data_IF_999625560748
#
_entry.id   IF_999625560748
#
_cell.length_a   1.000
_cell.length_b   1.000
_cell.length_c   1.000
_cell.angle_alpha   90.00
_cell.angle_beta   90.00
_cell.angle_gamma   90.00
#
_symmetry.space_group_name_H-M   'P 1'
#
loop_
_entity.id
_entity.type
_entity.pdbx_description
1 polymer ?
#
# COMPACT_ATOMS: atom_id res chain seq x y z
N UNK A 1 14.79 -35.61 -16.18
CA UNK A 1 14.45 -34.22 -16.42
C UNK A 1 15.22 -32.85 -15.25
N UNK A 2 15.48 -31.70 -15.02
CA UNK A 2 16.01 -31.31 -14.63
C UNK A 2 14.90 -30.45 -13.94
N UNK A 3 15.04 -31.00 -12.17
CA UNK A 3 13.82 -30.53 -11.14
C UNK A 3 12.93 -29.07 -11.72
N UNK A 4 13.99 -28.33 -12.08
CA UNK A 4 13.39 -26.79 -12.88
C UNK A 4 12.45 -26.97 -13.97
N UNK A 5 12.79 -27.72 -14.88
CA UNK A 5 11.91 -28.13 -15.78
C UNK A 5 11.31 -28.90 -15.91
N UNK A 6 10.90 -30.26 -14.80
CA UNK A 6 9.77 -30.95 -14.50
C UNK A 6 8.52 -29.74 -13.22
N UNK A 7 9.38 -28.80 -12.83
CA UNK A 7 8.65 -27.92 -12.35
C UNK A 7 8.02 -27.10 -12.76
N UNK A 8 8.52 -26.69 -14.13
CA UNK A 8 7.16 -25.85 -14.97
C UNK A 8 6.82 -26.86 -16.13
N UNK A 9 6.67 -28.25 -16.25
CA UNK A 9 5.98 -29.12 -16.99
C UNK A 9 4.63 -29.21 -15.73
N UNK A 10 5.14 -29.61 -14.79
CA UNK A 10 3.68 -29.82 -13.65
C UNK A 10 2.54 -28.57 -13.62
N UNK A 11 3.54 -27.58 -13.46
CA UNK A 11 2.44 -25.84 -13.29
C UNK A 11 1.96 -25.85 -14.44
N UNK A 12 2.50 -25.89 -15.80
CA UNK A 12 2.01 -26.06 -17.46
C UNK A 12 0.88 -26.76 -17.66
N UNK A 13 0.85 -28.18 -16.81
CA UNK A 13 -0.16 -28.69 -17.16
C UNK A 13 -1.24 -28.68 -16.04
N UNK A 14 -1.06 -27.85 -14.85
CA UNK A 14 -2.34 -27.27 -13.47
C UNK A 14 -2.67 -26.28 -14.48
N UNK A 15 -2.00 -25.84 -14.94
CA UNK A 15 -2.72 -24.28 -15.64
C UNK A 15 -3.97 -24.46 -16.66
N UNK A 16 -3.19 -25.83 -17.83
CA UNK A 16 -3.80 -26.21 -18.68
C UNK A 16 -5.43 -27.14 -18.84
N UNK A 17 -5.24 -27.67 -16.95
CA UNK A 17 -6.42 -28.47 -16.29
C UNK A 17 -7.38 -27.44 -16.17
N UNK A 18 -7.38 -26.18 -16.30
CA UNK A 18 -8.47 -25.64 -16.08
C UNK A 18 -9.27 -25.03 -14.59
N UNK A 19 -7.84 -25.07 -13.76
CA UNK A 19 -8.02 -24.63 -12.11
C UNK A 19 -8.16 -23.13 -13.02
N UNK A 20 -9.20 -22.16 -12.95
CA UNK A 20 -9.59 -21.52 -11.61
C UNK A 20 -11.33 -21.42 -11.73
N UNK A 21 -11.86 -21.87 -10.51
CA UNK A 21 -13.56 -21.55 -10.56
C UNK A 21 -13.42 -20.96 -9.19
N UNK A 22 -13.90 -19.62 -9.12
CA UNK A 22 -13.07 -18.57 -10.05
C UNK A 22 -12.28 -17.65 -8.89
N UNK A 23 -11.31 -17.20 -9.52
CA UNK A 23 -11.20 -16.19 -10.19
C UNK A 23 -10.10 -15.95 -11.20
N UNK A 24 -9.95 -15.39 -12.19
CA UNK A 24 -8.56 -13.98 -12.22
C UNK A 24 -7.78 -14.39 -13.26
N UNK A 25 -7.61 -14.37 -14.30
CA UNK A 25 -6.39 -14.30 -15.36
C UNK A 25 -5.07 -13.92 -13.99
N UNK A 26 -4.41 -14.48 -14.08
CA UNK A 26 -2.91 -14.53 -13.36
C UNK A 26 -2.24 -13.10 -14.47
N UNK A 27 -1.99 -12.47 -13.61
CA UNK A 27 -0.64 -11.14 -14.26
C UNK A 27 0.03 -12.15 -15.04
N UNK A 28 0.19 -11.45 -16.59
CA UNK A 28 1.10 -12.16 -17.66
C UNK A 28 2.99 -11.80 -17.07
N UNK A 29 2.69 -10.68 -16.13
CA UNK A 29 4.13 -10.27 -15.19
C UNK A 29 4.22 -11.15 -14.42
N UNK A 30 3.63 -12.50 -13.57
CA UNK A 30 3.72 -13.10 -12.76
C UNK A 30 3.82 -14.24 -13.61
N UNK A 31 3.46 -14.88 -14.91
CA UNK A 31 3.54 -15.51 -15.49
C UNK A 31 5.28 -15.63 -16.29
N UNK A 32 5.47 -14.71 -16.07
CA UNK A 32 6.88 -14.64 -16.62
C UNK A 32 7.98 -14.86 -16.11
N UNK A 33 7.97 -14.72 -14.61
CA UNK A 33 8.32 -14.99 -13.93
C UNK A 33 9.07 -16.68 -13.92
N UNK A 34 8.00 -17.17 -13.84
CA UNK A 34 8.30 -19.04 -14.07
C UNK A 34 9.93 -18.90 -15.54
N UNK A 35 9.94 -18.08 -16.25
CA UNK A 35 11.29 -18.41 -17.13
C UNK A 35 11.96 -17.72 -16.05
N UNK A 36 12.16 -17.14 -15.19
CA UNK A 36 13.38 -17.32 -14.43
C UNK A 36 14.13 -18.25 -13.60
N UNK A 37 15.11 -18.95 -13.64
CA UNK A 37 15.51 -19.93 -12.99
C UNK A 37 16.25 -19.74 -11.50
N UNK A 38 16.64 -18.32 -11.35
CA UNK A 38 17.03 -18.12 -9.94
C UNK A 38 15.54 -18.27 -9.01
N UNK A 39 14.24 -17.51 -9.54
CA UNK A 39 13.70 -17.17 -8.85
C UNK A 39 12.52 -19.36 -8.96
N UNK A 40 12.59 -19.88 -9.87
CA UNK A 40 11.93 -21.28 -9.63
C UNK A 40 13.24 -21.95 -8.77
N UNK A 41 14.11 -21.65 -8.76
CA UNK A 41 15.41 -22.56 -7.70
C UNK A 41 15.14 -21.98 -6.34
N UNK A 42 14.32 -20.80 -6.39
CA UNK A 42 13.90 -20.30 -4.32
C UNK A 42 13.08 -20.60 -4.18
N UNK A 43 12.16 -20.70 -4.93
CA UNK A 43 11.04 -22.01 -5.03
C UNK A 43 11.24 -23.09 -4.52
N UNK A 44 11.70 -23.65 -5.23
CA UNK A 44 12.48 -25.29 -4.86
C UNK A 44 12.80 -25.80 -3.73
N UNK A 45 13.91 -24.82 -3.28
CA UNK A 45 14.67 -24.86 -1.99
C UNK A 45 13.78 -24.17 -0.43
N UNK A 46 13.18 -23.88 -1.04
CA UNK A 46 11.65 -23.17 0.12
C UNK A 46 11.05 -24.69 0.58
N UNK A 47 10.69 -25.05 -0.91
CA UNK A 47 9.91 -26.60 -0.80
C UNK A 47 11.06 -27.85 -0.52
N UNK A 48 12.21 -27.86 -0.07
CA UNK A 48 12.63 -28.72 0.59
C UNK A 48 13.33 -29.57 -0.95
N UNK A 49 13.26 -28.81 -2.25
CA UNK A 49 13.16 -29.44 -3.49
C UNK A 49 12.06 -30.61 -3.54
N UNK A 50 11.03 -30.78 -2.85
CA UNK A 50 9.66 -31.82 -3.38
C UNK A 50 8.77 -30.54 -4.29
N UNK A 51 9.06 -31.36 -5.44
CA UNK A 51 8.52 -30.55 -6.85
C UNK A 51 6.95 -30.11 -7.04
N UNK A 52 6.08 -31.17 -6.53
CA UNK A 52 4.50 -30.66 -5.88
C UNK A 52 4.16 -29.95 -4.74
N UNK A 53 4.97 -29.71 -3.85
CA UNK A 53 4.84 -28.69 -3.04
C UNK A 53 5.54 -27.42 -3.34
N UNK A 54 6.35 -27.42 -4.28
CA UNK A 54 6.81 -26.19 -5.60
C UNK A 54 5.75 -25.62 -6.26
N UNK A 55 5.37 -26.57 -6.70
CA UNK A 55 4.11 -25.93 -8.03
C UNK A 55 2.70 -25.34 -7.11
N UNK A 56 2.26 -26.15 -5.61
CA UNK A 56 1.32 -25.39 -5.25
C UNK A 56 1.98 -24.31 -4.74
N UNK A 57 3.05 -24.07 -4.08
CA UNK A 57 3.45 -22.85 -3.56
C UNK A 57 3.49 -21.80 -4.55
N UNK A 58 3.85 -22.32 -6.13
CA UNK A 58 3.77 -20.76 -7.21
C UNK A 58 2.70 -20.93 -7.60
N UNK A 59 1.77 -21.66 -7.39
CA UNK A 59 0.14 -21.94 -7.53
C UNK A 59 -0.63 -20.23 -6.56
N UNK A 60 -0.35 -20.77 -4.85
CA UNK A 60 -0.80 -19.78 -3.87
C UNK A 60 -0.01 -18.28 -4.00
N UNK A 61 1.28 -18.45 -4.86
CA UNK A 61 1.62 -17.33 -4.97
C UNK A 61 1.02 -16.20 -5.81
N UNK A 62 0.71 -17.17 -7.12
CA UNK A 62 0.09 -16.31 -8.18
C UNK A 62 -1.47 -15.62 -7.58
N UNK A 63 -2.35 -16.68 -7.03
CA UNK A 63 -3.00 -15.78 -7.00
C UNK A 63 -3.02 -15.11 -5.83
N UNK A 64 -2.04 -15.19 -4.94
CA UNK A 64 -2.35 -13.44 -3.16
C UNK A 64 -2.26 -12.93 -4.19
N UNK A 65 -0.34 -12.64 -5.01
CA UNK A 65 -0.43 -11.37 -5.97
C UNK A 65 -0.99 -10.42 -6.75
N UNK A 66 -2.12 -11.64 -7.24
CA UNK A 66 -3.25 -10.71 -7.84
C UNK A 66 -4.06 -10.43 -7.24
N UNK A 67 -4.50 -10.55 -5.83
CA UNK A 67 -5.68 -10.33 -5.03
C UNK A 67 -4.60 -9.16 -4.09
N UNK A 68 -3.60 -9.21 -3.96
CA UNK A 68 -2.86 -7.77 -3.44
C UNK A 68 -2.43 -6.59 -4.12
N UNK A 69 -2.75 -6.91 -5.76
CA UNK A 69 -2.57 -6.23 -6.80
C UNK A 69 -0.79 -5.95 -6.33
N UNK A 70 0.08 -6.60 -6.13
CA UNK A 70 1.13 -6.81 -5.80
C UNK A 70 2.11 -5.36 -6.25
N UNK A 71 1.96 -5.74 -8.02
CA UNK A 71 2.71 -5.19 -9.17
C UNK A 71 1.88 -3.80 -9.05
N UNK A 72 1.30 -2.95 -8.61
CA UNK A 72 0.46 -1.86 -8.66
C UNK A 72 0.53 -1.57 -7.24
N UNK A 73 1.34 -2.09 -6.61
CA UNK A 73 0.68 -2.01 -4.75
C UNK A 73 1.07 -0.68 -4.38
N UNK A 74 2.08 0.18 -4.89
CA UNK A 74 2.27 1.76 -5.04
C UNK A 74 1.29 2.37 -5.31
N UNK A 75 0.43 2.37 -5.70
CA UNK A 75 -1.09 3.46 -6.36
C UNK A 75 -1.42 3.11 -5.49
N UNK A 76 -1.71 2.01 -4.07
CA UNK A 76 -2.86 1.89 -3.30
C UNK A 76 -2.40 2.23 -1.67
N UNK A 77 -1.06 1.84 -1.60
CA UNK A 77 -0.38 2.10 -0.57
C UNK A 77 -0.43 3.44 0.26
N UNK A 78 -0.47 3.62 1.37
CA UNK A 78 -0.87 4.88 2.82
C UNK A 78 1.08 5.55 2.30
N UNK A 79 1.33 6.74 1.45
CA UNK A 79 2.62 7.03 1.17
C UNK A 79 2.82 7.83 2.63
N UNK A 80 2.19 8.73 3.52
CA UNK A 80 2.24 9.21 4.45
C UNK A 80 2.96 8.16 5.71
N UNK A 81 2.29 6.76 5.51
CA UNK A 81 2.96 5.62 6.96
C UNK A 81 4.86 5.08 5.94
N UNK A 82 4.50 5.43 4.85
CA UNK A 82 5.57 4.72 3.77
C UNK A 82 7.05 5.86 4.46
N UNK A 83 6.78 7.05 4.65
CA UNK A 83 7.33 8.20 4.66
C UNK A 83 8.00 8.42 6.36
N UNK A 84 7.17 8.00 7.16
CA UNK A 84 7.83 7.63 8.53
C UNK A 84 8.76 6.78 9.20
N UNK A 85 8.89 5.36 8.42
CA UNK A 85 10.30 5.37 8.90
C UNK A 85 10.46 3.97 9.79
N UNK A 86 9.23 3.69 9.60
CA UNK A 86 8.83 2.40 10.67
C UNK A 86 9.09 1.47 9.98
N UNK A 87 9.25 1.06 8.81
CA UNK A 87 9.58 0.23 7.43
C UNK A 87 10.52 0.97 6.75
N UNK A 88 12.17 0.28 6.96
CA UNK A 88 13.11 1.04 5.31
C UNK A 88 14.28 0.16 5.77
N UNK A 89 15.12 -0.19 4.61
CA UNK A 89 16.45 -0.87 4.01
C UNK A 89 17.46 -0.11 4.39
N UNK A 90 18.20 0.15 5.39
CA UNK A 90 19.66 0.30 5.27
C UNK A 90 20.84 -0.63 5.77
N UNK A 91 22.12 -0.14 5.27
CA UNK A 91 23.09 -1.33 5.92
C UNK A 91 22.96 -2.71 5.29
N UNK A 92 24.09 -3.66 5.96
CA UNK A 92 24.39 -4.87 5.32
C UNK A 92 24.54 -5.39 6.63
N UNK A 93 24.53 -7.03 6.72
CA UNK A 93 24.51 -7.68 7.73
C UNK A 93 25.96 -8.40 7.01
N UNK A 94 26.61 -9.47 8.05
CA UNK A 94 28.14 -9.58 7.94
C UNK A 94 28.40 -10.89 6.74
N UNK A 95 26.85 -10.88 6.22
CA UNK A 95 26.83 -12.28 4.70
C UNK A 95 26.33 -11.33 3.66
N UNK A 96 26.27 -9.98 3.84
CA UNK A 96 26.01 -8.79 2.88
C UNK A 96 24.55 -8.83 2.40
N UNK A 97 23.85 -9.55 2.93
CA UNK A 97 22.30 -9.32 3.25
C UNK A 97 21.84 -7.67 3.50
N UNK A 98 20.74 -7.03 2.54
CA UNK A 98 20.23 -5.73 3.00
C UNK A 98 19.39 -6.05 4.23
N UNK A 99 19.59 -4.75 5.54
CA UNK A 99 18.81 -4.86 6.29
C UNK A 99 17.19 -4.39 6.07
N UNK A 100 16.28 -4.96 6.29
CA UNK A 100 15.16 -4.70 6.41
C UNK A 100 14.54 -3.77 7.69
N UNK A 101 15.10 -2.96 8.26
CA UNK A 101 15.03 -2.49 9.46
C UNK A 101 13.40 -2.16 9.72
N UNK A 102 12.63 -2.73 10.68
CA UNK A 102 11.43 -2.05 11.49
C UNK A 102 11.82 -1.88 12.85
N UNK A 103 11.26 -0.19 13.15
CA UNK A 103 11.65 0.74 14.31
C UNK A 103 10.36 0.66 14.83
N UNK A 104 10.19 -0.51 16.03
CA UNK A 104 8.76 -0.13 16.99
C UNK A 104 8.60 0.85 17.69
N UNK A 105 9.92 1.39 17.84
CA UNK A 105 9.93 2.51 18.37
C UNK A 105 9.08 3.59 18.28
N UNK A 106 8.83 3.91 16.90
CA UNK A 106 7.82 4.82 15.90
C UNK A 106 6.19 4.65 16.13
N UNK A 107 5.97 3.00 16.35
CA UNK A 107 4.72 3.06 16.21
C UNK A 107 4.22 2.93 17.69
N UNK A 108 2.67 3.43 17.79
CA UNK A 108 1.78 3.32 18.79
C UNK A 108 0.59 2.52 18.71
N UNK A 109 0.31 1.73 19.14
CA UNK A 109 -1.45 0.71 19.24
C UNK A 109 -2.88 1.60 18.62
N UNK A 110 -3.16 1.84 18.30
CA UNK A 110 -4.65 2.00 17.44
C UNK A 110 -4.32 3.82 16.65
N UNK A 111 -2.77 4.30 16.35
CA UNK A 111 -2.47 5.50 15.53
C UNK A 111 -2.67 5.14 14.28
N UNK A 112 -2.63 3.60 13.86
CA UNK A 112 -2.71 3.47 12.45
C UNK A 112 -3.30 2.44 12.02
N UNK A 113 -4.04 2.62 11.07
CA UNK A 113 -5.05 1.25 9.85
C UNK A 113 -3.80 0.10 9.95
N UNK A 114 -4.60 -0.49 10.66
CA UNK A 114 -3.74 -2.50 10.48
C UNK A 114 -3.98 -2.72 8.87
N UNK A 115 -4.75 -2.62 8.11
CA UNK A 115 -4.75 -3.26 6.52
C UNK A 115 -4.16 -1.70 5.86
N UNK A 116 -3.96 -0.47 6.04
CA UNK A 116 -2.84 0.28 5.25
C UNK A 116 -1.43 -0.26 5.37
N UNK A 117 -1.46 -0.53 7.28
CA UNK A 117 0.16 -1.13 7.66
C UNK A 117 0.64 -2.32 7.00
N UNK A 118 -0.02 -3.36 6.60
CA UNK A 118 -0.37 -4.67 5.54
C UNK A 118 0.25 -4.03 4.50
N UNK A 119 -0.54 -3.43 3.74
CA UNK A 119 0.14 -2.66 2.56
C UNK A 119 1.38 -2.68 2.33
N UNK A 120 1.99 -1.61 3.26
CA UNK A 120 3.07 -0.79 3.39
C UNK A 120 4.13 -1.98 3.51
N UNK A 121 4.04 -2.66 4.23
CA UNK A 121 4.79 -3.99 4.87
C UNK A 121 5.05 -4.67 3.01
N UNK A 122 3.70 -4.92 2.31
CA UNK A 122 4.05 -5.47 0.94
C UNK A 122 4.54 -4.78 0.07
N UNK A 123 4.25 -3.45 0.07
CA UNK A 123 5.41 -2.71 -0.40
C UNK A 123 6.97 -2.50 -0.55
N UNK A 124 7.14 -2.67 0.69
CA UNK A 124 8.69 -2.76 1.19
C UNK A 124 9.65 -4.09 0.38
N UNK A 125 8.52 -5.52 0.87
CA UNK A 125 8.84 -6.63 0.50
C UNK A 125 9.06 -6.90 -0.93
N UNK A 126 7.95 -6.16 -1.75
CA UNK A 126 8.62 -6.26 -3.28
C UNK A 126 9.58 -5.35 -4.30
N UNK A 127 9.81 -4.50 -3.33
CA UNK A 127 10.46 -3.85 -3.96
C UNK A 127 11.97 -3.68 -3.29
N UNK A 128 11.81 -4.70 -2.01
CA UNK A 128 13.27 -5.45 -1.66
C UNK A 128 13.52 -6.12 -2.37
N UNK A 129 12.58 -7.11 -2.84
CA UNK A 129 12.86 -8.09 -4.02
C UNK A 129 13.55 -7.75 -4.94
N UNK A 130 12.42 -6.80 -5.63
CA UNK A 130 13.11 -6.26 -6.79
C UNK A 130 15.03 -6.07 -7.10
N UNK A 131 14.88 -4.96 -5.65
CA UNK A 131 16.20 -4.21 -5.69
C UNK A 131 17.45 -5.18 -5.22
N UNK A 132 17.14 -6.26 -4.60
CA UNK A 132 18.20 -6.92 -4.50
C UNK A 132 18.36 -8.38 -5.17
N UNK A 133 17.88 -8.04 -6.34
CA UNK A 133 17.63 -9.27 -7.34
C UNK A 133 17.34 -10.79 -6.85
N UNK A 134 16.14 -10.67 -5.40
CA UNK A 134 15.71 -12.17 -5.44
C UNK A 134 16.91 -12.72 -4.45
N UNK A 135 17.66 -11.86 -4.10
CA UNK A 135 18.82 -12.13 -2.87
C UNK A 135 18.06 -12.08 -1.77
N UNK A 136 18.37 -13.08 -0.52
CA UNK A 136 17.98 -12.84 0.77
C UNK A 136 18.30 -11.71 1.45
N UNK A 137 17.27 -11.35 2.11
CA UNK A 137 17.36 -10.15 3.44
C UNK A 137 17.55 -10.55 4.79
N UNK A 138 17.86 -9.71 5.80
CA UNK A 138 18.02 -9.69 6.97
C UNK A 138 16.53 -8.65 7.96
N UNK A 139 16.12 -9.30 8.31
CA UNK A 139 14.92 -8.91 9.27
C UNK A 139 15.60 -8.46 10.07
N UNK A 140 15.13 -7.02 10.47
CA UNK A 140 15.81 -6.21 11.66
C UNK A 140 15.07 -5.85 12.19
N UNK A 141 14.26 -6.00 13.77
CA UNK A 141 13.40 -6.02 14.38
C UNK A 141 14.21 -4.87 15.76
N UNK A 142 14.08 -3.44 15.24
CA UNK A 142 14.98 -2.80 16.56
C UNK A 142 13.58 -2.30 17.53
N UNK A 143 13.58 -2.59 18.90
CA UNK A 143 12.98 -2.61 19.75
C UNK A 143 13.59 -1.92 20.64
N UNK A 144 14.57 -1.26 20.69
CA UNK A 144 15.45 -0.18 21.28
C UNK A 144 14.39 0.88 21.70
N UNK A 145 13.93 0.77 23.67
CA UNK A 145 13.30 2.04 24.04
C UNK A 145 11.85 1.38 23.85
N UNK A 146 11.67 0.36 23.27
CA UNK A 146 9.75 -0.32 23.16
C UNK A 146 9.34 -0.80 24.46
N UNK A 147 8.22 0.25 25.01
CA UNK A 147 6.84 -0.13 25.67
C UNK A 147 6.03 -1.05 24.68
N UNK A 148 5.16 -1.96 26.00
CA UNK A 148 4.02 -2.69 25.64
C UNK A 148 2.98 -1.99 24.69
N UNK A 149 3.12 -1.09 24.23
CA UNK A 149 2.25 -0.68 23.11
C UNK A 149 2.69 -0.28 21.42
N UNK A 150 4.21 -0.60 21.49
CA UNK A 150 4.85 -0.26 20.58
C UNK A 150 4.95 -1.07 19.21
N UNK A 151 4.37 -2.47 19.84
CA UNK A 151 4.29 -3.28 18.43
C UNK A 151 3.27 -3.38 18.28
N UNK A 152 2.86 -3.96 16.95
CA UNK A 152 1.69 -4.64 16.40
C UNK A 152 1.89 -5.95 16.12
N UNK A 153 1.35 -7.13 16.98
CA UNK A 153 1.46 -8.70 16.83
C UNK A 153 1.07 -8.87 15.45
N UNK A 154 0.06 -8.52 15.21
CA UNK A 154 -0.63 -8.49 13.86
C UNK A 154 -0.13 -8.38 12.95
N UNK A 155 0.66 -7.52 12.90
CA UNK A 155 1.25 -7.00 11.92
C UNK A 155 2.65 -7.94 11.73
N UNK A 156 3.15 -8.34 12.24
CA UNK A 156 4.20 -9.25 13.17
C UNK A 156 4.00 -10.71 12.29
N UNK A 157 2.99 -11.00 12.65
CA UNK A 157 2.35 -12.36 12.34
C UNK A 157 1.94 -12.41 10.62
N UNK A 158 0.94 -10.88 10.13
CA UNK A 158 1.05 -11.16 8.67
C UNK A 158 2.39 -11.02 8.18
N UNK A 159 2.99 -10.28 8.84
CA UNK A 159 5.08 -10.18 8.13
C UNK A 159 5.91 -12.03 8.19
N UNK A 160 5.51 -13.05 8.99
CA UNK A 160 5.63 -14.13 8.90
C UNK A 160 4.77 -14.90 8.22
N UNK A 161 3.20 -14.71 7.36
CA UNK A 161 2.53 -15.58 6.72
C UNK A 161 3.29 -14.95 5.77
N UNK A 162 3.74 -13.89 5.26
CA UNK A 162 4.29 -13.66 3.66
C UNK A 162 5.56 -14.26 3.46
N UNK A 163 6.17 -13.95 4.41
CA UNK A 163 7.84 -14.81 3.89
C UNK A 163 7.52 -16.13 4.22
N UNK A 164 6.71 -16.95 4.82
CA UNK A 164 6.67 -18.61 4.95
C UNK A 164 5.76 -18.91 3.53
N UNK A 165 4.81 -17.92 2.78
CA UNK A 165 3.98 -18.61 1.69
C UNK A 165 4.42 -17.88 0.54
N UNK A 166 4.57 -16.72 0.82
CA UNK A 166 4.43 -15.81 -0.48
C UNK A 166 5.91 -15.49 -1.01
N UNK A 167 7.02 -15.29 -0.46
CA UNK A 167 8.31 -14.92 -0.80
C UNK A 167 9.35 -16.06 -0.37
N UNK A 168 9.94 -16.90 -1.47
CA UNK A 168 10.30 -18.46 -1.25
C UNK A 168 11.60 -17.27 -1.09
N UNK A 169 12.61 -18.35 -0.11
CA UNK A 169 13.51 -18.41 0.61
C UNK A 169 14.26 -16.58 0.87
N UNK A 170 13.35 -15.95 1.21
CA UNK A 170 13.76 -14.38 1.28
C UNK A 170 14.08 -14.17 2.14
N UNK A 171 14.58 -14.80 3.46
CA UNK A 171 15.21 -14.41 4.86
C UNK A 171 16.37 -15.13 4.77
N UNK A 172 17.16 -14.71 5.33
CA UNK A 172 18.63 -14.63 5.68
C UNK A 172 18.49 -15.27 6.97
N UNK A 173 19.20 -13.90 7.85
CA UNK A 173 18.36 -14.27 9.80
C UNK A 173 17.48 -13.34 9.81
N UNK A 174 16.84 -14.13 11.29
CA UNK A 174 15.90 -12.69 12.03
C UNK A 174 16.74 -11.75 13.24
N UNK A 175 17.46 -10.36 13.20
CA UNK A 175 17.95 -9.99 14.61
C UNK A 175 16.87 -9.24 14.93
N UNK A 176 16.28 -9.25 16.37
CA UNK A 176 16.35 -8.99 17.65
C UNK A 176 17.19 -7.93 18.21
N UNK A 177 17.09 -7.03 17.89
CA UNK A 177 17.67 -5.79 18.77
C UNK A 177 16.84 -4.95 19.87
N UNK A 178 18.11 -5.10 21.08
CA UNK A 178 17.28 -4.75 22.57
C UNK A 178 16.16 -5.18 22.77
N UNK A 179 15.72 -6.25 22.68
CA UNK A 179 14.73 -6.91 22.88
C UNK A 179 14.14 -6.20 24.59
N UNK A 180 13.08 -6.08 25.30
CA UNK A 180 12.86 -5.99 26.41
C UNK A 180 12.16 -7.17 27.04
N UNK A 181 13.05 -6.98 28.30
CA UNK A 181 12.18 -8.60 29.14
C UNK A 181 10.70 -8.60 29.07
N UNK A 182 9.62 -7.43 29.15
CA UNK A 182 8.58 -7.53 29.47
C UNK A 182 7.49 -7.72 28.24
N UNK A 183 8.21 -8.09 27.07
CA UNK A 183 7.38 -8.37 25.89
C UNK A 183 8.03 -9.77 25.53
N UNK A 184 8.55 -10.64 26.67
CA UNK A 184 8.60 -11.82 26.80
C UNK A 184 7.44 -12.61 26.69
N UNK A 185 5.99 -12.29 27.01
CA UNK A 185 5.05 -12.95 26.53
C UNK A 185 4.19 -13.33 24.80
N UNK A 186 4.62 -11.48 24.25
CA UNK A 186 4.10 -11.45 23.09
C UNK A 186 5.37 -12.01 21.94
N UNK A 187 6.53 -11.96 22.81
CA UNK A 187 7.13 -13.23 21.79
C UNK A 187 6.94 -14.66 21.75
N UNK A 188 6.40 -14.88 22.81
CA UNK A 188 5.99 -16.36 22.61
C UNK A 188 4.96 -16.56 21.64
N UNK A 189 3.68 -15.65 21.86
CA UNK A 189 3.08 -16.09 20.55
C UNK A 189 3.27 -15.66 19.45
N UNK A 190 4.60 -14.98 18.89
CA UNK A 190 5.38 -14.98 17.65
C UNK A 190 6.15 -15.94 17.26
N UNK A 191 6.69 -16.73 18.31
CA UNK A 191 7.34 -17.42 17.63
C UNK A 191 6.65 -19.04 17.48
N UNK A 192 5.52 -18.82 18.33
CA UNK A 192 4.74 -20.23 17.87
C UNK A 192 4.50 -19.87 16.47
N UNK A 193 4.22 -18.97 16.11
CA UNK A 193 3.52 -18.94 14.08
C UNK A 193 4.76 -19.29 13.00
N UNK A 194 5.85 -19.20 13.68
CA UNK A 194 7.31 -19.72 13.15
C UNK A 194 7.86 -21.32 12.53
N UNK A 195 8.20 -21.55 11.54
CA UNK A 195 8.44 -22.96 11.31
C UNK A 195 9.70 -23.01 11.43
N UNK A 196 10.12 -24.31 12.43
CA UNK A 196 11.60 -24.61 13.15
C UNK A 196 12.65 -23.99 12.48
N UNK A 197 12.71 -24.02 11.32
CA UNK A 197 14.02 -22.75 10.66
C UNK A 197 13.94 -21.92 10.28
N UNK A 198 12.41 -21.20 10.71
CA UNK A 198 12.63 -19.89 10.95
C UNK A 198 13.23 -19.49 12.09
N UNK A 199 12.49 -20.21 13.30
CA UNK A 199 13.81 -20.10 14.72
C UNK A 199 14.53 -20.20 15.08
N UNK A 200 15.50 -20.98 13.76
CA UNK A 200 16.85 -21.70 13.83
C UNK A 200 17.62 -20.40 13.32
N UNK A 201 16.80 -19.44 12.47
CA UNK A 201 17.38 -17.78 12.32
C UNK A 201 17.69 -16.77 12.74
N UNK A 202 16.94 -16.86 13.85
CA UNK A 202 16.33 -15.62 14.87
C UNK A 202 17.42 -15.50 15.73
N UNK A 203 17.79 -14.72 15.99
CA UNK A 203 18.91 -14.05 16.82
C UNK A 203 18.85 -12.70 17.82
N UNK A 204 18.94 -12.75 19.05
CA UNK A 204 18.59 -12.01 20.09
C UNK A 204 20.02 -11.03 20.11
N UNK A 205 19.81 -9.63 20.07
CA UNK A 205 21.05 -8.77 20.05
C UNK A 205 21.32 -7.79 20.69
N UNK A 206 22.25 -7.17 21.84
CA UNK A 206 22.49 -6.23 22.42
C UNK A 206 22.89 -5.57 21.55
N UNK A 207 22.83 -4.55 22.20
CA UNK A 207 24.18 -3.30 21.68
C UNK A 207 25.67 -3.94 21.75
N UNK A 208 26.05 -4.62 22.30
CA UNK A 208 27.50 -5.15 22.37
C UNK A 208 27.82 -6.14 21.47
N UNK A 209 27.01 -7.10 21.39
CA UNK A 209 27.48 -8.08 20.51
C UNK A 209 26.39 -8.13 18.76
N UNK A 210 25.99 -6.77 18.52
CA UNK A 210 25.65 -6.23 17.49
C UNK A 210 26.54 -6.45 15.89
N UNK A 211 27.92 -6.23 16.60
CA UNK A 211 29.35 -6.39 15.83
C UNK A 211 29.15 -7.57 15.11
N UNK A 212 28.74 -8.59 15.88
CA UNK A 212 28.82 -9.92 14.97
C UNK A 212 27.81 -10.45 14.34
N UNK A 213 26.63 -9.53 14.06
CA UNK A 213 25.95 -9.85 12.76
C UNK A 213 25.75 -8.29 11.74
N UNK A 214 26.12 -7.45 12.19
CA UNK A 214 26.09 -6.12 11.45
C UNK A 214 27.60 -5.45 11.63
N UNK A 215 28.36 -4.93 10.54
CA UNK A 215 29.49 -4.47 11.05
C UNK A 215 29.59 -2.96 11.32
N UNK A 216 30.38 -2.17 12.16
CA UNK A 216 30.00 -1.30 13.10
C UNK A 216 29.84 0.11 11.87
N UNK A 217 30.53 -0.10 10.17
CA UNK A 217 30.28 0.83 9.33
C UNK A 217 28.86 0.48 8.93
N UNK A 218 28.42 -0.38 9.19
CA UNK A 218 26.90 -0.79 8.65
C UNK A 218 25.84 -0.41 9.98
N UNK A 219 26.23 -0.51 10.76
CA UNK A 219 25.19 0.02 11.46
C UNK A 219 24.96 1.15 12.21
N UNK A 220 23.83 1.71 12.34
CA UNK A 220 23.11 2.76 12.51
C UNK A 220 24.09 3.57 14.01
N UNK A 221 24.41 4.87 14.13
CA UNK A 221 24.99 5.22 15.35
C UNK A 221 23.90 5.31 16.70
N UNK A 222 22.66 5.04 16.50
CA UNK A 222 21.76 4.76 17.49
C UNK A 222 22.13 2.88 17.86
N UNK A 223 22.70 2.38 17.10
CA UNK A 223 23.22 1.06 17.56
C UNK A 223 24.26 1.04 18.36
N UNK A 224 25.19 2.21 18.16
CA UNK A 224 26.67 1.85 18.55
C UNK A 224 27.57 1.80 17.23
N UNK A 225 26.84 2.05 16.30
CA UNK A 225 27.48 1.94 14.85
C UNK A 225 28.25 3.31 14.33
N UNK A 226 28.59 3.50 13.07
CA UNK A 226 28.95 4.55 12.47
C UNK A 226 28.48 5.28 11.34
N UNK A 227 27.17 4.73 11.25
CA UNK A 227 25.75 4.62 9.65
C UNK A 227 25.35 6.21 10.41
N UNK A 228 25.90 7.46 10.30
CA UNK A 228 24.83 8.41 11.08
C UNK A 228 23.32 8.82 9.54
N UNK A 229 23.07 7.74 9.21
CA UNK A 229 22.24 8.08 8.38
C UNK A 229 20.60 7.91 9.37
N UNK A 230 20.16 9.13 8.94
CA UNK A 230 18.39 9.26 9.51
C UNK A 230 17.74 8.98 8.53
N UNK A 231 16.54 7.84 8.55
CA UNK A 231 15.85 8.00 7.22
C UNK A 231 14.84 9.12 6.81
N UNK A 232 15.29 9.03 5.59
CA UNK A 232 14.43 9.89 4.08
C UNK A 232 14.13 8.89 3.28
N UNK A 233 12.54 8.62 2.87
CA UNK A 233 11.67 8.03 1.96
C UNK A 233 12.59 8.55 0.33
N UNK A 234 13.08 7.68 -0.49
CA UNK A 234 13.62 8.20 -1.39
C UNK A 234 12.49 6.98 -2.54
N UNK A 235 11.57 7.80 -3.29
CA UNK A 235 11.37 6.91 -4.31
C UNK A 235 12.09 6.11 -4.93
N UNK A 236 11.34 5.00 -5.78
CA UNK A 236 11.77 3.81 -6.96
C UNK A 236 12.49 4.79 -8.37
N UNK A 237 13.60 4.20 -8.38
CA UNK A 237 14.05 5.48 -9.99
C UNK A 237 13.54 4.01 -10.93
N UNK A 238 12.22 4.57 -11.34
CA UNK A 238 11.70 4.09 -12.59
C UNK A 238 12.00 4.49 -14.05
N UNK A 239 13.66 4.56 -13.98
CA UNK A 239 14.24 4.80 -15.16
C UNK A 239 14.59 3.65 -15.97
N UNK A 240 14.86 2.34 -14.93
CA UNK A 240 15.53 1.53 -15.68
C UNK A 240 14.42 0.01 -15.86
N UNK A 241 13.97 -0.44 -15.41
CA UNK A 241 12.81 -1.44 -15.44
C UNK A 241 11.31 -1.61 -15.68
N UNK A 242 10.74 -0.22 -16.41
CA UNK A 242 9.42 -0.71 -17.47
C UNK A 242 9.51 0.07 -18.73
N UNK A 243 9.04 -0.46 -19.51
CA UNK A 243 8.80 0.24 -21.00
C UNK A 243 7.41 1.92 -20.45
N UNK A 244 8.25 2.90 -19.96
CA UNK A 244 7.34 4.35 -20.04
C UNK A 244 5.87 3.72 -20.18
N UNK A 245 5.31 4.23 -19.64
CA UNK A 245 4.29 5.09 -19.42
C UNK A 245 4.32 6.30 -19.18
N UNK A 246 4.98 6.66 -20.66
CA UNK A 246 5.84 8.34 -20.76
C UNK A 246 4.98 9.21 -19.53
N UNK A 247 5.51 9.73 -18.26
CA UNK A 247 4.94 10.83 -18.17
C UNK A 247 5.20 12.45 -19.38
N UNK A 248 3.59 13.11 -19.72
CA UNK A 248 4.35 13.77 -20.41
C UNK A 248 4.88 15.18 -20.14
N UNK A 249 5.87 15.47 -20.32
CA UNK A 249 6.64 16.71 -20.88
C UNK A 249 6.42 17.75 -21.37
N UNK A 250 5.26 18.66 -20.86
CA UNK A 250 5.19 19.77 -21.73
C UNK A 250 5.56 20.77 -21.71
N UNK A 251 6.84 20.48 -23.06
CA UNK A 251 7.82 21.84 -23.12
C UNK A 251 7.35 23.49 -23.23
N UNK A 252 7.48 24.17 -22.19
CA UNK A 252 7.21 25.77 -22.44
C UNK A 252 7.37 26.01 -23.92
N UNK A 253 6.77 25.89 -25.05
CA UNK A 253 7.44 27.00 -26.47
C UNK A 253 6.05 27.00 -26.79
N UNK A 254 5.87 28.62 -27.01
CA UNK A 254 4.63 29.32 -26.73
C UNK A 254 3.33 29.03 -27.72
N UNK A 255 2.29 30.11 -27.12
CA UNK A 255 1.00 29.46 -26.90
C UNK A 255 0.33 29.46 -28.21
N UNK A 256 1.29 29.28 -29.63
CA UNK A 256 0.28 29.53 -31.06
C UNK A 256 1.20 28.09 -32.34
N UNK A 257 1.20 27.28 -31.49
CA UNK A 257 1.12 25.75 -32.24
C UNK A 257 0.01 24.38 -32.05
N UNK A 258 -0.74 24.84 -31.89
CA UNK A 258 -1.82 23.44 -31.54
C UNK A 258 -1.37 22.97 -32.82
N UNK A 259 -1.31 21.34 -32.84
CA UNK A 259 -2.37 20.52 -33.95
C UNK A 259 -3.81 20.62 -34.18
N UNK A 260 -4.98 21.18 -34.15
CA UNK A 260 -6.27 20.81 -34.29
C UNK A 260 -6.60 19.64 -34.59
N UNK A 261 -7.03 18.73 -33.42
CA UNK A 261 -6.96 17.37 -34.22
C UNK A 261 -8.59 17.30 -34.53
N UNK A 262 -9.06 16.53 -35.24
CA UNK A 262 -9.67 16.40 -36.44
C UNK A 262 -10.33 15.26 -36.42
N UNK A 263 -10.05 14.08 -35.62
CA UNK A 263 -10.90 13.48 -35.08
C UNK A 263 -11.80 13.09 -33.98
N UNK A 264 -11.71 14.20 -33.20
CA UNK A 264 -12.33 14.37 -31.66
C UNK A 264 -12.96 15.78 -31.49
N UNK A 265 -14.01 15.62 -30.94
CA UNK A 265 -14.55 16.70 -30.77
C UNK A 265 -14.80 16.89 -29.05
N UNK A 266 -14.48 17.46 -28.18
CA UNK A 266 -14.28 18.01 -27.16
C UNK A 266 -15.46 19.33 -26.80
N UNK A 267 -16.04 18.88 -25.67
CA UNK A 267 -17.21 19.49 -25.07
C UNK A 267 -17.26 19.79 -23.69
N UNK A 268 -17.01 20.65 -22.91
CA UNK A 268 -16.21 22.05 -23.59
C UNK A 268 -14.76 21.75 -24.32
N UNK A 269 -14.53 22.71 -25.15
CA UNK A 269 -13.39 22.65 -26.18
C UNK A 269 -12.27 22.05 -25.52
N UNK A 270 -11.28 23.39 -24.94
CA UNK A 270 -10.11 23.15 -24.17
C UNK A 270 -10.24 23.44 -22.67
N UNK A 271 -11.27 23.23 -22.04
CA UNK A 271 -11.49 24.04 -20.93
C UNK A 271 -12.39 23.00 -19.69
N UNK A 272 -11.78 22.26 -18.35
CA UNK A 272 -12.76 21.58 -17.83
C UNK A 272 -12.92 22.30 -16.28
N UNK A 273 -14.14 22.57 -16.53
CA UNK A 273 -14.92 23.20 -15.54
C UNK A 273 -14.86 22.32 -14.19
N UNK A 274 -14.57 22.69 -12.83
CA UNK A 274 -14.84 21.90 -11.79
C UNK A 274 -15.71 22.54 -10.68
N UNK A 275 -16.27 22.07 -10.02
CA UNK A 275 -16.85 22.05 -9.06
C UNK A 275 -16.90 21.13 -8.21
N UNK A 276 -17.25 22.36 -6.53
CA UNK A 276 -17.29 21.54 -5.31
C UNK A 276 -19.05 20.67 -5.06
N UNK A 277 -19.11 19.49 -4.95
CA UNK A 277 -20.39 19.40 -4.21
C UNK A 277 -20.00 18.31 -3.39
N UNK A 278 -20.33 18.20 -1.50
CA UNK A 278 -20.12 17.68 -0.38
C UNK A 278 -19.30 17.12 -0.43
N UNK A 279 -17.86 18.14 -0.30
CA UNK A 279 -16.56 17.67 -0.27
C UNK A 279 -16.16 17.08 -1.38
N UNK A 280 -16.56 16.65 -2.07
CA UNK A 280 -15.85 16.21 -3.74
C UNK A 280 -15.85 16.87 -4.65
N UNK A 281 -14.39 16.98 -5.05
CA UNK A 281 -14.42 18.42 -6.45
C UNK A 281 -13.85 17.45 -7.77
N UNK A 282 -15.52 17.44 -8.56
CA UNK A 282 -15.21 16.97 -9.58
C UNK A 282 -15.20 18.02 -10.76
N UNK A 283 -14.94 17.41 -11.93
CA UNK A 283 -15.12 18.23 -13.49
C UNK A 283 -15.13 17.46 -14.71
N UNK A 284 -16.30 17.54 -15.30
CA UNK A 284 -16.30 16.49 -16.58
C UNK A 284 -16.09 16.99 -18.00
N UNK A 285 -16.17 16.35 -19.08
CA UNK A 285 -15.95 16.76 -20.61
C UNK A 285 -16.41 15.79 -21.25
N UNK A 286 -17.43 15.70 -22.33
CA UNK A 286 -17.43 14.79 -23.07
C UNK A 286 -16.70 14.99 -24.54
N UNK A 287 -16.24 13.13 -25.20
CA UNK A 287 -15.19 13.28 -26.07
C UNK A 287 -16.36 12.61 -27.57
N UNK A 288 -16.60 13.30 -28.26
CA UNK A 288 -17.57 12.58 -29.69
C UNK A 288 -16.18 12.28 -30.45
N UNK A 289 -16.48 11.20 -31.28
CA UNK A 289 -15.60 10.78 -33.02
C UNK A 289 -16.55 11.39 -33.38
N UNK A 290 -15.52 12.37 -34.43
CA UNK A 290 -15.81 12.75 -35.61
C UNK A 290 -15.28 12.45 -36.72
N UNK A 291 -14.89 11.08 -36.48
CA UNK A 291 -13.84 10.36 -38.08
C UNK A 291 -15.17 9.21 -38.36
N UNK A 292 -15.20 8.49 -39.72
CA UNK A 292 -15.79 7.87 -40.02
C UNK A 292 -15.03 6.44 -39.42
N UNK A 293 -13.61 6.38 -39.18
CA UNK A 293 -13.28 5.13 -38.71
C UNK A 293 -13.49 5.22 -36.96
N UNK A 294 -13.30 3.76 -36.36
CA UNK A 294 -13.57 3.81 -34.77
C UNK A 294 -12.42 4.41 -34.44
N UNK A 295 -12.28 5.16 -33.02
CA UNK A 295 -10.96 5.63 -32.55
C UNK A 295 -10.20 5.02 -31.54
N UNK A 296 -9.70 4.92 -30.74
CA UNK A 296 -9.42 4.39 -29.78
C UNK A 296 -8.89 5.93 -29.11
N UNK A 297 -9.06 6.02 -27.50
CA UNK A 297 -8.78 7.45 -27.17
C UNK A 297 -7.63 7.37 -25.71
N UNK A 298 -7.23 7.87 -25.28
CA UNK A 298 -6.04 7.93 -23.80
C UNK A 298 -5.93 8.92 -23.41
N UNK A 299 -6.02 9.43 -22.17
CA UNK A 299 -6.70 10.67 -21.58
C UNK A 299 -5.06 10.67 -19.98
N UNK A 300 -4.25 11.35 -20.21
CA UNK A 300 -3.11 11.61 -19.20
C UNK A 300 -3.30 12.98 -18.49
N UNK A 301 -2.40 13.54 -17.36
CA UNK A 301 -2.26 14.24 -16.54
C UNK A 301 -0.90 14.60 -16.00
N UNK A 302 -0.67 15.95 -16.06
CA UNK A 302 0.68 16.82 -15.47
C UNK A 302 0.77 15.79 -13.69
N UNK A 303 -0.22 15.82 -13.47
CA UNK A 303 -0.72 15.50 -11.59
C UNK A 303 -1.85 14.44 -12.00
N UNK A 304 -1.06 12.60 -12.20
CA UNK A 304 -1.88 11.60 -11.94
C UNK A 304 -2.15 11.25 -10.28
N UNK A 305 -1.42 11.71 -9.51
CA UNK A 305 -1.23 11.56 -8.08
C UNK A 305 -2.59 12.27 -7.08
N UNK A 306 -2.58 13.42 -7.89
CA UNK A 306 -4.12 14.41 -8.04
C UNK A 306 -5.65 13.99 -8.46
N UNK A 307 -5.47 13.87 -9.39
CA UNK A 307 -6.80 13.47 -10.20
C UNK A 307 -7.08 11.67 -10.27
N UNK A 308 -8.43 11.21 -10.32
CA UNK A 308 -9.05 10.11 -10.76
C UNK A 308 -9.88 10.44 -12.07
N UNK A 309 -9.24 9.75 -13.19
CA UNK A 309 -10.22 9.88 -14.42
C UNK A 309 -11.04 8.63 -15.13
N UNK A 310 -12.06 9.14 -15.48
CA UNK A 310 -13.00 7.73 -15.33
C UNK A 310 -14.12 7.94 -16.67
N UNK A 311 -14.05 6.81 -17.70
CA UNK A 311 -12.94 6.47 -18.07
C UNK A 311 -11.81 6.85 -18.64
N UNK A 312 -10.50 6.14 -18.44
CA UNK A 312 -8.99 7.25 -19.09
C UNK A 312 -8.79 6.50 -20.08
N UNK A 313 -9.11 5.99 -20.43
CA UNK A 313 -9.02 5.29 -21.86
C UNK A 313 -10.03 4.27 -23.05
N UNK A 314 -10.32 4.14 -23.83
CA UNK A 314 -11.45 3.14 -24.39
C UNK A 314 -11.31 2.89 -25.99
N UNK A 315 -12.00 2.95 -26.71
CA UNK A 315 -12.59 2.77 -28.01
C UNK A 315 -13.47 3.33 -28.24
N UNK A 316 -14.20 3.92 -29.60
CA UNK A 316 -14.94 4.88 -29.46
C UNK A 316 -15.52 4.92 -30.99
N UNK A 317 -16.58 4.64 -31.55
CA UNK A 317 -17.46 4.09 -32.72
C UNK A 317 -17.56 5.87 -33.32
N UNK A 318 -17.55 5.71 -34.39
CA UNK A 318 -17.73 6.93 -35.40
C UNK A 318 -19.14 7.39 -35.22
N UNK A 319 -19.37 8.94 -34.92
CA UNK A 319 -20.33 9.68 -34.35
C UNK A 319 -20.89 9.31 -32.81
N UNK A 320 -20.32 8.10 -31.70
CA UNK A 320 -20.68 8.21 -30.51
C UNK A 320 -20.14 9.07 -29.71
N UNK A 321 -20.55 9.10 -28.80
CA UNK A 321 -19.47 10.26 -27.53
C UNK A 321 -19.57 9.47 -26.06
N UNK A 322 -18.75 9.97 -25.29
CA UNK A 322 -18.07 9.11 -24.11
C UNK A 322 -17.58 10.49 -23.06
N UNK A 323 -18.39 10.65 -22.18
CA UNK A 323 -18.08 11.24 -20.90
C UNK A 323 -17.22 11.26 -20.34
N UNK A 324 -16.12 11.63 -19.83
CA UNK A 324 -15.06 11.22 -19.12
C UNK A 324 -16.04 12.36 -17.78
N UNK A 325 -15.67 11.93 -16.68
CA UNK A 325 -15.06 12.40 -15.00
C UNK A 325 -13.90 12.30 -14.64
N UNK A 326 -13.62 13.16 -14.06
CA UNK A 326 -12.13 13.93 -13.29
C UNK A 326 -12.58 14.15 -11.91
N UNK A 327 -11.90 13.28 -11.15
CA UNK A 327 -12.41 13.82 -9.55
C UNK A 327 -11.07 13.82 -8.80
N UNK A 328 -10.86 15.22 -8.31
CA UNK A 328 -9.82 15.72 -7.03
C UNK A 328 -9.71 14.73 -6.15
N UNK A 329 -8.51 14.00 -5.62
CA UNK A 329 -7.98 12.69 -4.70
C UNK A 329 -8.25 13.68 -3.30
N UNK A 330 -8.84 12.90 -2.69
CA UNK A 330 -9.20 13.13 -0.73
C UNK A 330 -7.46 13.93 -0.66
N UNK A 331 -7.32 15.22 0.04
CA UNK A 331 -6.02 15.61 0.81
C UNK A 331 -5.45 16.53 -0.39
N UNK A 332 -6.17 16.51 -1.46
CA UNK A 332 -5.83 17.74 -2.42
C UNK A 332 -6.61 19.40 -2.56
N UNK A 333 -6.34 20.75 -2.25
CA UNK A 333 -7.22 21.33 -2.00
C UNK A 333 -7.01 22.33 -3.20
N UNK A 334 -8.22 22.94 -4.07
CA UNK A 334 -8.65 23.59 -5.52
C UNK A 334 -7.14 24.45 -5.81
N UNK A 335 -6.47 25.42 -4.76
CA UNK A 335 -5.27 25.99 -5.34
C UNK A 335 -4.02 25.24 -5.69
N UNK A 336 -4.01 23.92 -5.77
CA UNK A 336 -2.83 22.72 -5.52
C UNK A 336 -3.16 22.58 -7.24
N UNK A 337 -4.28 22.79 -8.18
CA UNK A 337 -4.94 21.79 -8.82
C UNK A 337 -5.43 22.31 -9.81
N UNK A 338 -5.05 23.71 -9.58
CA UNK A 338 -5.15 25.05 -10.97
C UNK A 338 -3.82 25.12 -11.88
N UNK A 339 -2.83 24.55 -12.14
CA UNK A 339 -2.10 24.60 -12.63
C UNK A 339 -1.82 23.22 -13.65
N UNK A 340 -2.66 22.43 -13.39
CA UNK A 340 -2.75 21.05 -13.96
C UNK A 340 -3.53 20.91 -15.51
N UNK A 341 -2.81 20.14 -16.22
CA UNK A 341 -3.41 19.84 -18.01
C UNK A 341 -3.40 18.51 -18.18
N UNK A 342 -4.81 18.61 -18.81
CA UNK A 342 -4.86 16.70 -19.22
C UNK A 342 -4.60 17.09 -20.58
N UNK A 343 -4.08 15.74 -21.22
CA UNK A 343 -4.11 15.65 -22.43
C UNK A 343 -4.91 14.57 -23.01
N UNK A 344 -5.76 14.97 -23.89
CA UNK A 344 -6.62 13.60 -24.85
C UNK A 344 -5.76 13.16 -26.28
N UNK A 345 -5.48 12.29 -25.70
CA UNK A 345 -4.86 11.35 -27.82
C UNK A 345 -5.77 10.64 -28.35
N UNK A 346 -6.14 10.84 -29.42
CA UNK A 346 -6.85 9.72 -30.12
C UNK A 346 -6.05 9.38 -31.23
N UNK A 347 -5.62 7.61 -31.75
CA UNK A 347 -5.51 7.09 -32.89
C UNK A 347 -6.43 6.22 -33.41
N UNK A 348 -6.51 6.50 -35.05
CA UNK A 348 -7.71 5.13 -35.50
C UNK A 348 -7.28 3.94 -35.61
N UNK A 349 -8.60 2.98 -35.77
CA UNK A 349 -8.15 2.13 -35.06
C UNK A 349 -9.00 0.87 -36.48
N UNK A 350 -8.38 -0.26 -37.15
CA UNK A 350 -9.57 -0.63 -37.67
C UNK A 350 -10.46 -1.30 -37.78
N UNK A 351 -11.16 -1.53 -36.34
CA UNK A 351 -12.27 -2.24 -36.23
C UNK A 351 -12.35 -2.15 -34.52
N UNK A 352 -13.60 -1.87 -33.66
CA UNK A 352 -14.27 -1.52 -32.43
C UNK A 352 -13.84 -3.20 -31.52
N UNK A 353 -13.73 -4.56 -32.50
CA UNK A 353 -13.42 -5.16 -31.53
C UNK A 353 -11.89 -5.81 -31.63
N UNK A 354 -10.86 -5.42 -31.32
CA UNK A 354 -9.20 -5.58 -31.36
C UNK A 354 -8.98 -6.08 -30.03
N UNK A 355 -8.07 -6.99 -30.19
CA UNK A 355 -7.34 -7.59 -29.10
C UNK A 355 -6.13 -6.56 -28.07
N UNK A 356 -6.08 -6.80 -27.09
CA UNK A 356 -5.53 -5.28 -26.16
C UNK A 356 -4.04 -5.85 -26.72
N UNK A 357 -3.52 -6.95 -27.24
CA UNK A 357 -2.09 -7.05 -27.84
C UNK A 357 -1.75 -6.12 -29.21
N UNK A 358 -3.01 -5.83 -29.97
CA UNK A 358 -3.27 -5.57 -31.58
C UNK A 358 -3.26 -4.05 -30.94
N UNK A 359 -4.24 -3.16 -29.76
CA UNK A 359 -4.42 -2.03 -29.58
C UNK A 359 -2.98 -1.61 -29.15
N UNK A 360 -2.25 -2.21 -27.56
CA UNK A 360 -1.05 -1.74 -27.58
C UNK A 360 0.14 -1.80 -28.62
N UNK A 361 -0.28 -2.32 -30.03
CA UNK A 361 0.89 -2.44 -30.89
C UNK A 361 0.37 -1.03 -31.57
N UNK A 362 -0.58 -0.62 -32.00
CA UNK A 362 -0.95 0.30 -32.86
C UNK A 362 -0.06 1.56 -31.82
N UNK A 363 -0.62 1.41 -30.56
CA UNK A 363 -0.27 2.43 -29.76
C UNK A 363 1.59 3.19 -29.39
N UNK A 364 1.79 1.93 -29.99
CA UNK A 364 3.80 1.73 -29.58
C UNK A 364 4.25 1.91 -31.15
N UNK A 365 3.65 1.85 -31.93
CA UNK A 365 3.81 1.30 -33.80
C UNK A 365 3.29 2.83 -34.25
N UNK A 366 3.14 3.43 -33.92
CA UNK A 366 1.93 4.61 -34.73
C UNK A 366 3.06 6.05 -35.12
N UNK A 367 3.85 5.54 -35.39
CA UNK A 367 4.96 6.18 -36.45
C UNK A 367 4.83 6.59 -37.97
N UNK A 368 3.47 5.61 -38.27
CA UNK A 368 2.85 6.23 -39.42
C UNK A 368 1.21 6.68 -39.31
N UNK A 369 0.49 6.75 -38.21
CA UNK A 369 -0.50 6.98 -38.23
C UNK A 369 -0.45 8.13 -36.93
N UNK A 370 -1.48 9.01 -37.81
CA UNK A 370 -1.44 10.45 -37.23
C UNK A 370 -1.96 10.37 -35.98
N UNK A 371 -1.80 10.77 -34.37
CA UNK A 371 -2.00 11.02 -33.37
C UNK A 371 -2.73 12.28 -32.91
N UNK A 372 -3.67 12.77 -32.68
CA UNK A 372 -4.28 13.76 -32.25
C UNK A 372 -4.16 13.75 -30.97
N UNK A 373 -3.88 15.31 -30.71
CA UNK A 373 -3.59 15.56 -29.30
C UNK A 373 -4.68 16.63 -29.02
N UNK A 374 -4.99 16.71 -27.86
CA UNK A 374 -5.93 17.28 -27.47
C UNK A 374 -5.55 18.17 -26.00
N UNK A 375 -5.42 19.43 -25.50
CA UNK A 375 -4.76 19.92 -24.37
C UNK A 375 -5.75 20.73 -23.93
N UNK A 376 -6.10 19.91 -22.56
CA UNK A 376 -7.33 20.92 -21.47
C UNK A 376 -6.52 21.24 -20.64
N UNK A 377 -7.14 23.12 -20.11
CA UNK A 377 -6.98 23.18 -18.92
C UNK A 377 -7.67 23.28 -17.95
N UNK A 378 -8.15 23.10 -16.72
CA UNK A 378 -8.45 23.53 -15.37
C UNK A 378 -8.87 24.46 -15.20
N UNK A 379 -10.00 24.85 -15.26
CA UNK A 379 -10.67 26.22 -15.00
C UNK A 379 -11.45 25.83 -13.62
N UNK A 380 -11.64 26.21 -12.56
CA UNK A 380 -12.56 26.87 -11.27
C UNK A 380 -13.41 27.84 -11.59
N UNK A 381 -14.65 27.62 -11.34
CA UNK A 381 -15.24 28.76 -11.29
C UNK A 381 -14.71 30.03 -10.00
N UNK A 382 -14.92 31.33 -10.03
CA UNK A 382 -14.34 31.98 -8.83
C UNK A 382 -15.85 32.71 -8.03
N UNK A 383 -15.73 31.79 -7.33
CA UNK A 383 -16.62 32.80 -5.95
C UNK A 383 -15.15 32.92 -4.70
N UNK A 384 -14.93 34.14 -4.85
CA UNK A 384 -14.56 34.40 -3.43
C UNK A 384 -12.71 33.89 -3.27
N UNK A 385 -11.87 34.40 -3.91
CA UNK A 385 -9.96 34.31 -2.85
C UNK A 385 -10.17 35.66 -3.07
N UNK A 386 -10.08 36.44 -1.87
CA UNK A 386 -9.36 37.93 -1.68
C UNK A 386 -7.95 37.80 -2.00
N UNK A 387 -7.57 38.54 -3.14
CA UNK A 387 -6.15 39.12 -3.31
C UNK A 387 -6.01 40.39 -2.42
N UNK A 388 -4.85 40.74 -1.73
CA UNK A 388 -4.26 41.15 -0.84
C UNK A 388 -4.11 42.76 -1.44
N UNK A 389 -4.23 43.51 -0.88
CA UNK A 389 -4.04 45.26 -1.07
C UNK A 389 -4.91 45.86 -0.44
N UNK A 390 -3.91 46.48 0.39
CA UNK A 390 -4.40 47.47 1.89
C UNK A 390 -4.91 48.46 1.51
N UNK A 391 -5.32 48.89 3.33
CA UNK A 391 -6.07 50.37 3.57
C UNK A 391 -7.62 50.33 3.71
N UNK A 392 -8.16 49.90 5.08
CA UNK A 392 -9.40 50.81 5.58
C UNK A 392 -10.54 50.33 4.93
N UNK A 393 -11.72 49.47 5.41
CA UNK A 393 -12.77 50.31 6.84
C UNK A 393 -13.28 49.15 7.23
N UNK A 394 -13.80 49.15 8.29
CA UNK A 394 -14.61 47.98 9.28
C UNK A 394 -15.73 47.11 8.94
N UNK A 395 -15.59 46.23 9.96
CA UNK A 395 -16.59 44.88 9.84
C UNK A 395 -17.11 43.65 9.17
N UNK A 396 -17.61 42.72 10.00
CA UNK A 396 -17.20 41.58 10.02
C UNK A 396 -17.58 40.68 9.86
N UNK A 397 -16.88 39.63 9.60
CA UNK A 397 -16.80 38.28 8.94
C UNK A 397 -15.50 37.10 9.69
N UNK A 398 -16.09 36.72 10.99
CA UNK A 398 -15.22 35.83 11.77
C UNK A 398 -15.71 34.78 12.65
N UNK A 399 -17.12 34.99 12.69
CA UNK A 399 -18.30 34.18 13.60
C UNK A 399 -18.43 32.65 12.83
N UNK A 400 -18.20 32.30 11.66
CA UNK A 400 -19.03 31.09 11.37
C UNK A 400 -17.87 30.15 10.82
N UNK A 401 -16.36 30.21 10.48
CA UNK A 401 -15.23 29.57 11.26
C UNK A 401 -15.14 28.82 12.56
N UNK A 402 -15.17 30.08 13.56
CA UNK A 402 -15.01 29.58 14.74
C UNK A 402 -16.55 29.14 15.14
N UNK A 403 -17.77 29.31 15.30
CA UNK A 403 -18.69 29.03 15.38
C UNK A 403 -18.79 27.22 15.08
N UNK A 404 -18.34 26.94 13.38
CA UNK A 404 -18.23 25.78 13.20
C UNK A 404 -17.18 24.56 13.67
N UNK A 405 -15.94 25.26 14.26
CA UNK A 405 -15.35 24.93 15.04
C UNK A 405 -15.35 24.24 16.91
N UNK A 406 -16.54 25.44 17.11
CA UNK A 406 -17.25 24.91 18.12
C UNK A 406 -18.21 24.40 18.11
N UNK A 407 -19.00 23.72 17.26
CA UNK A 407 -20.14 23.22 17.09
C UNK A 407 -19.53 22.02 16.89
N UNK A 408 -18.52 21.69 15.60
CA UNK A 408 -17.47 20.26 15.88
C UNK A 408 -16.90 19.91 17.33
N UNK A 409 -16.81 20.94 18.08
CA UNK A 409 -15.34 20.42 19.43
C UNK A 409 -17.18 20.20 20.23
N UNK A 410 -18.05 20.94 19.95
CA UNK A 410 -19.42 20.77 21.27
C UNK A 410 -19.65 19.27 20.71
N UNK A 411 -20.30 19.05 19.65
CA UNK A 411 -20.67 17.65 19.57
C UNK A 411 -19.25 16.61 19.87
N UNK A 412 -18.25 16.43 19.83
CA UNK A 412 -17.30 15.66 20.02
C UNK A 412 -17.50 15.44 21.52
N UNK A 413 -17.20 16.34 22.22
CA UNK A 413 -17.42 16.52 23.98
C UNK A 413 -18.76 15.81 23.91
N UNK A 414 -19.61 16.09 23.92
CA UNK A 414 -21.22 15.41 23.92
C UNK A 414 -20.77 13.93 23.81
N UNK A 415 -20.50 13.36 22.67
CA UNK A 415 -19.63 12.11 22.14
C UNK A 415 -18.96 11.19 23.28
N UNK A 416 -18.31 11.86 23.67
CA UNK A 416 -16.78 11.69 24.68
C UNK A 416 -17.90 11.42 25.93
N UNK A 417 -18.41 12.47 26.35
CA UNK A 417 -19.28 12.48 27.81
C UNK A 417 -20.21 11.23 27.81
N UNK A 418 -20.73 11.07 27.06
CA UNK A 418 -21.70 9.80 26.53
C UNK A 418 -20.90 8.40 26.34
N UNK A 419 -19.87 8.44 26.19
CA UNK A 419 -18.76 7.24 26.07
C UNK A 419 -18.17 7.15 27.65
N UNK A 420 -17.83 8.25 28.03
CA UNK A 420 -17.35 7.90 29.54
C UNK A 420 -18.56 7.47 30.32
N UNK A 421 -20.18 7.88 30.31
CA UNK A 421 -21.19 8.10 30.79
C UNK A 421 -21.08 6.29 30.83
N UNK A 422 -21.25 5.37 29.81
CA UNK A 422 -21.12 4.31 29.13
C UNK A 422 -20.17 3.55 30.15
N UNK A 423 -18.60 3.86 29.74
CA UNK A 423 -17.54 3.13 30.18
C UNK A 423 -17.89 3.08 32.43
N UNK A 424 -18.58 4.05 32.41
CA UNK A 424 -18.57 4.56 34.22
C UNK A 424 -19.98 3.26 34.22
N UNK A 425 -20.74 2.81 33.93
CA UNK A 425 -21.79 1.80 33.73
C UNK A 425 -20.91 0.54 33.78
N UNK A 426 -20.30 0.41 32.85
CA UNK A 426 -19.39 -0.56 32.75
C UNK A 426 -18.74 -0.91 33.59
N UNK A 427 -17.85 -0.21 34.25
CA UNK A 427 -17.00 0.31 35.19
C UNK A 427 -17.57 -0.70 37.06
N UNK A 428 -19.14 0.06 36.92
CA UNK A 428 -20.13 0.02 37.99
C UNK A 428 -20.35 -1.26 37.74
N UNK A 429 -20.98 -1.93 36.94
CA UNK A 429 -21.34 -3.23 36.68
C UNK A 429 -20.06 -4.02 36.73
N UNK A 430 -18.79 -4.04 36.24
CA UNK A 430 -17.93 -4.82 36.51
C UNK A 430 -17.76 -5.07 38.16
N UNK A 431 -17.63 -4.00 39.05
CA UNK A 431 -17.76 -3.83 40.48
C UNK A 431 -18.53 -4.90 41.15
N UNK A 432 -19.93 -4.65 40.95
CA UNK A 432 -20.96 -5.27 41.07
C UNK A 432 -20.37 -6.78 41.27
N UNK A 433 -20.63 -7.55 39.85
CA UNK A 433 -20.15 -8.75 39.29
C UNK A 433 -18.97 -9.22 40.21
N UNK A 434 -18.10 -8.14 40.31
CA UNK A 434 -16.59 -9.30 41.36
C UNK A 434 -17.12 -9.16 42.72
N UNK A 435 -18.21 -8.41 43.38
CA UNK A 435 -18.80 -8.46 44.62
C UNK A 435 -19.61 -9.48 45.12
N UNK A 436 -20.30 -10.09 43.62
CA UNK A 436 -21.11 -11.28 43.93
C UNK A 436 -19.85 -12.20 44.01
N UNK A 437 -19.05 -12.09 42.83
CA UNK A 437 -18.20 -13.51 42.11
C UNK A 437 -17.00 -13.57 43.94
N UNK A 438 -16.51 -12.72 44.93
CA UNK A 438 -16.58 -12.95 46.48
C UNK A 438 -17.11 -13.11 47.08
N UNK A 439 -18.47 -12.72 47.04
CA UNK A 439 -19.74 -13.20 47.85
C UNK A 439 -19.92 -14.56 47.98
N UNK A 440 -20.14 -15.20 46.82
CA UNK A 440 -20.22 -16.65 46.64
C UNK A 440 -19.40 -17.56 46.56
N UNK A 441 -17.65 -16.40 46.44
CA UNK A 441 -16.52 -17.47 47.21
C UNK A 441 -16.43 -17.84 48.44
N UNK A 442 -16.81 -16.67 49.22
CA UNK A 442 -17.26 -16.30 50.36
C UNK A 442 -17.77 -17.81 50.91
N UNK A 443 -19.34 -17.91 50.50
CA UNK A 443 -19.93 -19.13 50.89
C UNK A 443 -20.07 -20.36 50.76
N UNK A 444 -19.09 -20.44 49.68
CA UNK A 444 -18.65 -21.37 49.07
C UNK A 444 -17.61 -22.06 50.30
N UNK A 445 -16.55 -21.27 50.61
CA UNK A 445 -15.60 -21.63 51.42
C UNK A 445 -16.10 -21.75 53.07
N UNK A 446 -17.16 -20.70 53.23
CA UNK A 446 -17.82 -21.16 54.82
C UNK A 446 -18.51 -22.77 54.58
N UNK A 447 -19.28 -23.10 53.23
CA UNK A 447 -19.81 -24.04 53.38
C UNK A 447 -19.05 -25.43 53.44
N UNK A 448 -17.83 -25.33 52.80
CA UNK A 448 -16.94 -26.26 52.75
C UNK A 448 -15.98 -26.49 54.49
N UNK A 449 -15.83 -25.37 55.05
CA UNK A 449 -14.85 -25.32 56.26
C UNK A 449 -16.16 -26.02 56.80
N UNK A 450 -17.52 -25.43 57.41
CA UNK A 450 -18.33 -26.62 57.75
C UNK A 450 -18.54 -27.88 57.74
N UNK A 451 -18.33 -28.65 56.37
CA UNK A 451 -17.88 -29.98 56.42
C UNK A 451 -16.81 -30.54 56.72
N UNK A 452 -15.76 -29.57 56.80
CA UNK A 452 -14.32 -30.48 57.57
C UNK A 452 -14.44 -30.67 58.56
N UNK A 453 -15.22 -29.64 59.16
CA UNK A 453 -15.42 -29.57 60.89
C UNK A 453 -16.43 -30.80 61.37
N UNK A 454 -16.68 -31.41 60.38
CA UNK A 454 -18.38 -32.90 60.75
C UNK A 454 -17.36 -33.90 60.50
N UNK A 455 -16.04 -34.33 59.65
CA UNK A 455 -15.35 -34.88 59.64
C UNK A 455 -14.73 -35.28 60.58
N UNK A 456 -14.29 -34.28 61.59
CA UNK A 456 -13.50 -34.54 62.86
C UNK A 456 -14.26 -34.69 63.83
N UNK A 457 -15.81 -35.24 64.00
CA UNK A 457 -16.69 -35.38 65.21
C UNK A 457 -17.11 -36.57 64.82
N UNK A 458 -16.72 -37.45 63.56
CA UNK A 458 -16.95 -39.38 63.87
C UNK A 458 -15.43 -39.82 63.97
#
# INVERSE_FOLDING_TARGET
MNKLGELRALFQEKLKNGIPHPPGRFDQRDLERLKDNKYLTRVLQHCLGKTDAAVNMLWSIMIWRCNVNAWDIRDTVRMDYVKEGLFFPRGRDVDGCLLFIIKWKLYNKGQKNVEDLKKVVVYWLERLEKEEDGRPITLFFDMDGCGMNNIEVEIVAYMISLLKSYYPNFINIIIIYQMPWIMSAGFRIIKGLLPARGVEKMKFVSKDTLKEFVAPEQALTCWGGKDNYIFEFVPENRSNLEPALKKVTFAEQGDNQHSLGEMLRITPNDTIVFKAENDDISGQFTITNMDESVVSFKIRTTSPEKFRVRPSSGVLPSGVSQTILIVVQPGFHLRTVTKDRFLVMSVQIPKDDISQKELSDIWQNSSGSKVDEYRLKCHFPEKSLPKNGNLADKSPEKSDSVTNALNNLQMNYEILHKQVNKLKIYQFMTLILTAIAVLLGYLVYKNTNEYEKYCERI
#
